data_IF_503558494140
#
_entry.id   IF_503558494140
#
_cell.length_a   1.000
_cell.length_b   1.000
_cell.length_c   1.000
_cell.angle_alpha   90.00
_cell.angle_beta   90.00
_cell.angle_gamma   90.00
#
_symmetry.space_group_name_H-M   'P 1'
#
loop_
_entity.id
_entity.type
_entity.pdbx_description
1 polymer ?
#
# COMPACT_ATOMS: atom_id res chain seq x y z
N UNK A 1 -17.95 -15.11 -21.91
CA UNK A 1 -16.74 -14.95 -21.42
C UNK A 1 -15.92 -14.13 -20.07
N UNK A 2 -16.32 -14.33 -19.14
CA UNK A 2 -16.04 -13.54 -18.25
C UNK A 2 -14.22 -13.19 -17.96
N UNK A 3 -13.78 -11.82 -18.50
CA UNK A 3 -12.54 -11.41 -18.54
C UNK A 3 -11.50 -11.57 -17.13
N UNK A 4 -10.67 -12.63 -17.01
CA UNK A 4 -9.52 -12.86 -15.96
C UNK A 4 -9.31 -11.68 -15.49
N UNK A 5 -9.94 -11.29 -14.60
CA UNK A 5 -9.60 -10.16 -13.45
C UNK A 5 -7.80 -10.36 -12.92
N UNK A 6 -6.99 -9.83 -13.49
CA UNK A 6 -5.30 -9.16 -12.90
C UNK A 6 -5.56 -9.94 -11.64
N UNK A 7 -4.93 -10.85 -11.04
CA UNK A 7 -4.40 -11.15 -9.67
C UNK A 7 -4.22 -10.39 -8.70
N UNK A 8 -4.92 -9.84 -7.69
CA UNK A 8 -4.31 -8.73 -6.72
C UNK A 8 -3.04 -8.47 -6.40
N UNK A 9 -2.48 -7.34 -6.13
CA UNK A 9 -1.02 -7.11 -5.60
C UNK A 9 -0.99 -7.74 -4.17
N UNK A 10 0.34 -8.35 -3.47
CA UNK A 10 0.37 -8.72 -2.65
C UNK A 10 0.65 -8.10 -1.74
N UNK A 11 0.36 -7.44 -0.23
CA UNK A 11 0.69 -6.61 0.95
C UNK A 11 1.83 -7.89 1.66
N UNK A 12 2.93 -8.07 1.43
CA UNK A 12 3.46 -8.82 2.01
C UNK A 12 4.43 -8.48 3.15
N UNK A 13 4.66 -7.11 3.65
CA UNK A 13 5.16 -6.47 4.56
C UNK A 13 4.45 -5.63 5.19
N UNK A 14 4.42 -5.14 6.45
CA UNK A 14 3.33 -3.82 6.55
C UNK A 14 4.17 -3.47 8.30
N UNK A 15 4.36 -1.63 8.01
CA UNK A 15 5.28 -1.50 9.35
C UNK A 15 4.88 0.07 9.39
N UNK A 16 4.72 0.79 10.48
CA UNK A 16 4.54 1.84 10.73
C UNK A 16 5.63 2.70 12.17
N UNK A 17 5.78 3.64 11.58
CA UNK A 17 6.84 4.74 12.98
C UNK A 17 6.02 5.68 13.02
N UNK A 18 5.94 6.06 14.60
CA UNK A 18 5.28 7.46 14.77
C UNK A 18 6.30 8.48 15.58
N UNK A 19 6.00 9.62 14.93
CA UNK A 19 7.36 10.61 16.00
C UNK A 19 6.57 11.83 15.88
N UNK A 20 5.94 12.21 17.10
CA UNK A 20 5.12 12.88 17.37
C UNK A 20 3.76 13.18 16.40
N UNK A 21 3.64 14.36 15.83
CA UNK A 21 2.35 14.34 14.80
C UNK A 21 2.89 13.53 13.42
N UNK A 22 4.36 13.53 13.21
CA UNK A 22 4.25 12.25 11.92
C UNK A 22 4.08 10.98 12.15
N UNK A 23 3.27 10.20 11.10
CA UNK A 23 3.16 8.73 10.78
C UNK A 23 3.74 8.35 9.51
N UNK A 24 4.77 7.41 9.81
CA UNK A 24 5.73 6.89 8.76
C UNK A 24 4.85 5.37 8.52
N UNK A 25 4.63 5.16 7.14
CA UNK A 25 4.11 4.00 7.29
C UNK A 25 5.07 3.05 6.05
N UNK A 26 5.46 2.18 6.27
CA UNK A 26 6.24 1.21 5.41
C UNK A 26 5.89 0.04 5.15
N UNK A 27 6.01 -0.57 3.62
CA UNK A 27 5.43 -1.71 3.26
C UNK A 27 6.15 -2.35 2.08
N UNK A 28 6.37 -3.84 1.96
CA UNK A 28 6.40 -4.27 1.18
C UNK A 28 4.93 -4.82 -0.06
N UNK A 29 5.33 -4.75 -1.16
CA UNK A 29 4.59 -5.04 -2.00
C UNK A 29 4.70 -6.02 -3.36
N UNK A 30 4.67 -7.05 -3.41
CA UNK A 30 5.11 -8.11 -4.55
C UNK A 30 3.48 -8.28 -5.57
N UNK A 31 4.16 -8.34 -6.63
CA UNK A 31 3.26 -8.72 -7.60
C UNK A 31 3.51 -9.84 -8.41
N UNK A 32 2.24 -10.58 -8.10
CA UNK A 32 1.97 -12.14 -7.79
C UNK A 32 2.22 -12.51 -9.98
N UNK A 33 3.06 -13.80 -9.73
CA UNK A 33 3.34 -14.29 -11.11
C UNK A 33 2.31 -13.95 -12.20
N UNK A 34 0.62 -14.27 -12.26
CA UNK A 34 -0.18 -13.89 -12.87
C UNK A 34 -0.64 -12.63 -13.05
N UNK A 35 0.14 -11.75 -12.32
CA UNK A 35 -0.58 -10.34 -12.25
C UNK A 35 -0.04 -9.26 -14.10
N UNK A 36 -0.26 -8.16 -13.76
CA UNK A 36 0.37 -7.61 -15.05
C UNK A 36 1.40 -6.96 -14.62
N UNK A 37 2.42 -6.20 -15.31
CA UNK A 37 3.01 -5.57 -15.46
C UNK A 37 2.47 -3.81 -14.79
N UNK A 38 3.10 -3.12 -14.19
CA UNK A 38 2.49 -1.92 -13.32
C UNK A 38 3.67 -0.62 -13.73
N UNK A 39 3.82 0.43 -13.72
CA UNK A 39 4.78 1.25 -14.69
C UNK A 39 3.91 2.36 -13.69
N UNK A 40 4.92 2.89 -12.96
CA UNK A 40 4.39 3.74 -11.47
C UNK A 40 2.95 3.65 -10.89
N UNK A 41 3.39 2.49 -10.03
CA UNK A 41 2.43 2.33 -9.00
C UNK A 41 2.79 3.07 -7.82
N UNK A 42 1.28 3.27 -6.89
CA UNK A 42 1.45 4.56 -5.85
C UNK A 42 0.91 3.54 -4.75
N UNK A 43 1.58 3.90 -3.75
CA UNK A 43 1.02 3.63 -2.57
C UNK A 43 0.67 5.00 -2.14
N UNK A 44 -0.79 4.21 -1.25
CA UNK A 44 -1.49 5.60 -0.55
C UNK A 44 -1.82 5.41 0.35
N UNK A 45 -2.00 6.03 1.65
CA UNK A 45 -2.37 5.73 3.17
C UNK A 45 -3.05 6.84 3.66
N UNK A 46 -4.33 6.26 3.81
CA UNK A 46 -5.24 7.25 4.60
C UNK A 46 -5.34 7.28 6.25
N UNK A 47 -5.05 8.03 6.80
CA UNK A 47 -5.72 7.66 8.49
C UNK A 47 -7.40 8.54 8.88
N UNK A 48 -7.23 7.56 9.70
CA UNK A 48 -8.81 7.54 10.70
C UNK A 48 -8.31 7.60 12.24
N UNK A 49 -9.51 8.26 12.82
CA UNK A 49 -9.47 8.62 14.23
C UNK A 49 -10.56 7.29 14.57
N UNK A 50 -10.15 7.09 16.26
CA UNK A 50 -10.92 5.86 16.54
C UNK A 50 -12.54 5.80 16.62
N UNK A 51 -13.57 7.10 16.14
CA UNK A 51 -14.22 7.00 15.67
C UNK A 51 -14.89 6.75 14.21
N UNK A 52 -13.48 6.51 13.57
CA UNK A 52 -13.51 6.34 12.23
C UNK A 52 -13.58 7.28 11.10
N UNK A 53 -13.34 8.66 11.67
CA UNK A 53 -13.34 9.48 10.80
C UNK A 53 -11.88 9.96 10.20
N UNK A 54 -12.31 10.66 9.12
CA UNK A 54 -10.85 10.67 8.06
C UNK A 54 -9.85 11.86 8.54
N UNK A 55 -8.62 11.65 8.81
CA UNK A 55 -8.01 12.92 9.75
C UNK A 55 -7.15 13.35 8.65
N UNK A 56 -6.25 12.35 7.90
CA UNK A 56 -4.99 12.93 6.90
C UNK A 56 -4.90 11.37 5.96
N UNK A 57 -4.08 12.18 4.20
CA UNK A 57 -3.87 11.24 3.42
C UNK A 57 -2.75 11.54 2.79
N UNK A 58 -1.63 10.06 2.92
CA UNK A 58 -0.21 10.62 2.25
C UNK A 58 0.13 9.68 1.04
N UNK A 59 0.69 10.01 -0.21
CA UNK A 59 0.88 8.83 -0.97
C UNK A 59 2.49 8.79 -1.22
N UNK A 60 2.94 8.07 -1.86
CA UNK A 60 4.53 8.61 -2.54
C UNK A 60 4.52 6.64 -3.62
N UNK A 61 5.19 7.19 -4.66
CA UNK A 61 5.93 5.81 -5.73
C UNK A 61 5.86 4.58 -4.94
N UNK A 62 6.20 3.37 -5.08
CA UNK A 62 7.07 2.44 -4.99
C UNK A 62 8.15 2.71 -5.11
N UNK A 63 9.30 1.71 -4.73
CA UNK A 63 10.68 2.25 -5.33
C UNK A 63 11.04 2.04 -6.61
N UNK A 64 10.80 0.68 -6.92
CA UNK A 64 10.65 0.58 -8.44
C UNK A 64 9.61 1.03 -9.39
N UNK A 65 10.51 1.63 -10.33
CA UNK A 65 9.35 2.47 -11.66
C UNK A 65 8.70 1.88 -12.14
N UNK A 66 8.79 0.05 -12.21
CA UNK A 66 8.13 -0.81 -12.79
C UNK A 66 8.03 -2.09 -12.44
N UNK A 67 7.04 -2.53 -11.63
CA UNK A 67 6.78 -3.76 -11.06
C UNK A 67 6.30 -4.96 -11.74
N UNK A 68 7.18 -5.69 -12.24
CA UNK A 68 6.71 -6.94 -12.97
C UNK A 68 6.02 -7.89 -12.50
N UNK A 69 5.41 -8.57 -13.61
CA UNK A 69 4.60 -10.19 -12.24
C UNK A 69 6.34 -10.85 -11.80
N UNK A 70 5.82 -11.25 -10.49
CA UNK A 70 6.53 -11.77 -9.42
C UNK A 70 7.74 -10.99 -9.03
N UNK A 71 7.69 -9.63 -9.51
CA UNK A 71 8.60 -8.57 -8.92
C UNK A 71 7.87 -8.27 -7.31
N UNK A 72 8.57 -7.84 -6.37
CA UNK A 72 8.58 -6.47 -5.78
C UNK A 72 9.04 -5.74 -5.13
N UNK A 73 8.35 -4.95 -4.46
CA UNK A 73 8.93 -3.07 -4.33
C UNK A 73 8.60 -2.44 -2.89
N UNK A 74 9.16 -1.93 -2.35
CA UNK A 74 9.23 -1.30 -1.38
C UNK A 74 8.22 0.10 -1.25
N UNK A 75 7.45 0.42 -0.55
CA UNK A 75 7.16 1.76 -0.12
C UNK A 75 7.16 2.60 1.17
N UNK A 76 7.11 3.81 0.87
CA UNK A 76 7.77 4.76 1.97
C UNK A 76 6.74 5.53 2.05
N UNK A 77 5.46 5.99 2.96
CA UNK A 77 4.91 6.83 3.03
C UNK A 77 4.52 7.20 4.32
N UNK A 78 5.07 8.93 3.98
CA UNK A 78 5.27 9.86 5.30
C UNK A 78 4.32 10.44 5.55
N UNK A 79 3.21 11.12 6.77
CA UNK A 79 2.40 12.02 6.54
C UNK A 79 2.56 12.50 7.49
N UNK A 80 2.65 13.63 8.13
CA UNK A 80 3.04 15.02 8.57
C UNK A 80 1.55 15.20 9.29
N UNK A 81 1.04 15.42 10.21
CA UNK A 81 -0.48 16.44 11.06
C UNK A 81 -0.99 15.14 11.43
N UNK A 82 -0.43 13.87 11.81
CA UNK A 82 -1.17 12.24 11.80
C UNK A 82 -1.11 12.89 13.23
N UNK A 83 -2.03 13.64 14.16
CA UNK A 83 -2.09 13.23 15.72
C UNK A 83 -2.97 12.48 16.15
N UNK A 84 -4.33 12.51 14.85
CA UNK A 84 -5.40 11.47 16.38
C UNK A 84 -5.09 9.83 15.02
N UNK A 85 -4.38 9.76 15.05
CA UNK A 85 -4.33 8.00 14.23
C UNK A 85 -4.56 7.26 15.18
N UNK A 86 -5.96 6.40 14.65
CA UNK A 86 -6.16 5.45 15.40
C UNK A 86 -6.01 4.03 14.48
N UNK A 87 -6.53 4.52 13.11
CA UNK A 87 -6.54 3.33 12.33
C UNK A 87 -5.33 3.95 11.15
N UNK A 88 -4.76 3.00 10.47
CA UNK A 88 -4.68 3.40 8.71
C UNK A 88 -4.96 2.71 7.78
N UNK A 89 -5.41 2.94 6.40
CA UNK A 89 -5.52 2.01 5.44
C UNK A 89 -4.77 2.21 4.44
N UNK A 90 -4.12 1.21 3.83
CA UNK A 90 -3.16 1.26 2.77
C UNK A 90 -4.33 0.86 1.47
N UNK A 91 -3.88 1.35 0.45
CA UNK A 91 -4.26 1.29 -0.98
C UNK A 91 -3.15 1.66 -2.25
N UNK A 92 -3.41 0.78 -3.02
CA UNK A 92 -2.64 1.03 -4.28
C UNK A 92 -3.57 1.54 -5.49
N UNK A 93 -2.65 2.51 -6.23
CA UNK A 93 -2.91 3.19 -7.80
C UNK A 93 -2.02 2.86 -8.62
N UNK A 94 -2.65 2.77 -9.87
CA UNK A 94 -1.68 2.68 -11.24
C UNK A 94 -2.50 3.56 -11.96
N UNK A 95 -2.35 5.07 -12.15
CA UNK A 95 -3.19 6.13 -12.80
C UNK A 95 -4.18 6.93 -11.78
N UNK A 96 -5.14 6.90 -12.54
CA UNK A 96 -6.60 7.04 -11.43
C UNK A 96 -7.45 5.67 -11.09
N UNK A 97 -6.57 4.60 -11.29
CA UNK A 97 -7.48 3.24 -11.08
C UNK A 97 -6.54 2.54 -9.47
N UNK A 98 -8.10 2.15 -8.84
CA UNK A 98 -7.40 1.81 -7.40
C UNK A 98 -7.13 -0.13 -8.16
N UNK A 99 -5.63 -0.47 -7.55
CA UNK A 99 -5.55 -1.71 -7.80
C UNK A 99 -5.34 -2.85 -6.56
N UNK A 100 -6.36 -3.43 -6.87
CA UNK A 100 -6.80 -4.54 -5.79
C UNK A 100 -5.50 -4.93 -4.66
N UNK A 101 -5.37 -5.12 -3.35
CA UNK A 101 -4.27 -5.88 -3.02
C UNK A 101 -5.04 -6.80 -2.04
N UNK A 102 -4.46 -7.94 -1.79
CA UNK A 102 -4.74 -8.81 -0.57
C UNK A 102 -3.29 -9.14 0.72
N UNK A 103 -3.85 -8.77 1.32
CA UNK A 103 -2.86 -8.93 3.02
C UNK A 103 -2.60 -10.52 2.97
N UNK A 104 -0.74 -10.36 3.13
CA UNK A 104 -0.32 -11.78 3.22
C UNK A 104 0.92 -11.24 4.30
N UNK A 105 0.68 -10.57 5.13
CA UNK A 105 1.84 -11.10 6.02
C UNK A 105 1.96 -11.38 7.14
N UNK A 106 1.17 -12.24 7.35
CA UNK A 106 1.14 -13.43 8.11
C UNK A 106 1.58 -14.55 7.22
N UNK A 107 2.05 -14.98 5.96
CA UNK A 107 2.18 -16.12 5.00
C UNK A 107 3.76 -16.15 5.64
N UNK A 108 4.90 -14.98 5.73
CA UNK A 108 5.97 -14.56 5.41
C UNK A 108 6.65 -14.98 7.32
N UNK A 109 6.11 -15.60 8.20
CA UNK A 109 6.61 -16.28 8.85
C UNK A 109 6.83 -17.60 8.71
N UNK A 110 7.58 -17.76 8.24
CA UNK A 110 8.31 -19.25 8.28
C UNK A 110 9.72 -19.42 8.64
#
# INVERSE_FOLDING_TARGET
MAAAQPSPLELVALGHQRDGDRLTVRGVVRNPASGAAFNGLTASVFVFDADGGFVASGRSPIDERVLNPSGESTFLVELPNATAVSRYRVSFRFGDRIVAHVDKRDLVKR
#
